data_IF_324342575483
#
_entry.id   IF_324342575483
#
_cell.length_a   1.000
_cell.length_b   1.000
_cell.length_c   1.000
_cell.angle_alpha   90.00
_cell.angle_beta   90.00
_cell.angle_gamma   90.00
#
_symmetry.space_group_name_H-M   'P 1'
#
loop_
_entity.id
_entity.type
_entity.pdbx_description
1 polymer ?
#
# COMPACT_ATOMS: atom_id res chain seq x y z
N UNK A 1 3.61 -8.69 -6.36
CA UNK A 1 2.78 -9.85 -5.56
C UNK A 1 2.45 -10.98 -6.62
N UNK A 2 2.82 -12.07 -6.41
CA UNK A 2 2.84 -13.23 -7.30
C UNK A 2 0.86 -13.98 -6.62
N UNK A 3 0.28 -13.88 -7.36
CA UNK A 3 -1.38 -14.16 -6.96
C UNK A 3 -0.81 -16.12 -6.87
N UNK A 4 -0.82 -16.57 -5.90
CA UNK A 4 -0.55 -17.75 -6.16
C UNK A 4 -2.01 -18.19 -5.79
N UNK A 5 -2.29 -18.86 -7.21
CA UNK A 5 -3.74 -19.23 -7.44
C UNK A 5 -3.34 -20.87 -6.64
N UNK A 6 -4.10 -21.38 -5.35
CA UNK A 6 -3.78 -22.44 -4.81
C UNK A 6 -4.75 -23.00 -5.33
N UNK A 7 -4.36 -24.20 -6.67
CA UNK A 7 -4.80 -25.05 -7.10
C UNK A 7 -4.44 -26.34 -6.49
N UNK A 8 -5.55 -26.87 -5.94
CA UNK A 8 -5.39 -28.15 -5.82
C UNK A 8 -5.08 -29.36 -6.86
N UNK A 9 -3.58 -29.44 -6.47
CA UNK A 9 -2.80 -30.37 -7.60
C UNK A 9 -3.16 -31.80 -7.22
N UNK A 10 -3.74 -32.19 -6.45
CA UNK A 10 -4.36 -33.34 -6.39
C UNK A 10 -5.06 -33.79 -7.48
N UNK A 11 -4.65 -34.74 -8.64
CA UNK A 11 -5.27 -35.00 -9.30
C UNK A 11 -6.39 -35.59 -9.82
N UNK A 12 -6.86 -36.15 -8.19
CA UNK A 12 -8.18 -37.22 -7.78
C UNK A 12 -8.84 -35.97 -6.90
N UNK A 13 -8.74 -35.12 -6.88
CA UNK A 13 -9.41 -34.04 -6.16
C UNK A 13 -10.89 -33.16 -6.95
N UNK A 14 -11.75 -33.39 -6.67
CA UNK A 14 -13.40 -32.55 -7.29
C UNK A 14 -12.92 -31.37 -7.53
N UNK A 15 -13.47 -30.79 -8.57
CA UNK A 15 -13.52 -29.27 -9.00
C UNK A 15 -13.63 -28.64 -8.35
N UNK A 16 -13.24 -27.52 -7.83
CA UNK A 16 -13.55 -26.42 -6.94
C UNK A 16 -15.29 -26.25 -7.49
N UNK A 17 -15.70 -26.43 -6.38
CA UNK A 17 -17.36 -26.18 -6.69
C UNK A 17 -17.69 -25.00 -6.01
N UNK A 18 -17.96 -23.36 -7.05
CA UNK A 18 -18.21 -22.26 -7.06
C UNK A 18 -19.21 -22.43 -5.87
N UNK A 19 -19.83 -22.96 -5.26
CA UNK A 19 -20.38 -22.53 -4.55
C UNK A 19 -20.41 -23.13 -3.24
N UNK A 20 -19.13 -23.78 -2.96
CA UNK A 20 -18.88 -23.83 -1.80
C UNK A 20 -18.14 -22.73 -1.05
N UNK A 21 -18.78 -21.58 0.27
CA UNK A 21 -18.13 -20.87 0.43
C UNK A 21 -17.22 -20.79 1.64
N UNK A 22 -17.67 -22.07 1.78
CA UNK A 22 -16.02 -23.07 3.34
C UNK A 22 -14.85 -23.22 2.53
N UNK A 23 -14.94 -23.62 1.38
CA UNK A 23 -13.30 -23.88 0.66
C UNK A 23 -13.17 -22.72 0.34
N UNK A 24 -14.08 -21.60 -0.39
CA UNK A 24 -13.50 -20.31 -0.73
C UNK A 24 -12.94 -19.51 -0.14
N UNK A 25 -13.70 -19.80 1.57
CA UNK A 25 -13.14 -19.06 2.52
C UNK A 25 -11.78 -19.43 3.07
N UNK A 26 -11.96 -20.99 2.94
CA UNK A 26 -10.16 -21.21 3.95
C UNK A 26 -8.93 -20.55 2.41
N UNK A 27 -9.42 -20.52 1.48
CA UNK A 27 -8.36 -20.40 0.25
C UNK A 27 -8.43 -18.86 0.12
N UNK A 28 -9.41 -17.97 0.50
CA UNK A 28 -8.86 -16.16 0.58
C UNK A 28 -8.62 -16.00 1.78
N UNK A 29 -8.28 -17.25 3.02
CA UNK A 29 -7.03 -16.94 3.76
C UNK A 29 -5.76 -17.71 3.95
N UNK A 30 -5.98 -18.40 3.32
CA UNK A 30 -4.55 -19.37 3.07
C UNK A 30 -3.49 -18.19 2.59
N UNK A 31 -1.78 -18.52 3.86
CA UNK A 31 -0.97 -17.44 3.38
C UNK A 31 0.33 -18.36 3.40
N UNK A 32 0.77 -18.05 2.59
CA UNK A 32 2.05 -18.89 2.15
C UNK A 32 3.37 -18.99 3.05
N UNK A 33 3.13 -20.43 3.31
CA UNK A 33 4.87 -20.71 4.25
C UNK A 33 6.03 -19.30 4.16
N UNK A 34 6.64 -19.11 3.10
CA UNK A 34 7.21 -18.24 2.99
C UNK A 34 6.64 -16.58 3.70
N UNK A 35 5.73 -16.18 3.40
CA UNK A 35 4.74 -14.72 3.60
C UNK A 35 4.65 -15.27 5.27
N UNK A 36 4.27 -16.25 6.08
CA UNK A 36 3.67 -16.70 7.41
C UNK A 36 5.35 -16.66 8.13
N UNK A 37 6.49 -16.61 7.35
CA UNK A 37 7.56 -16.84 7.93
C UNK A 37 8.03 -15.18 8.08
N UNK A 38 8.02 -14.83 6.85
CA UNK A 38 8.03 -13.39 7.17
C UNK A 38 7.29 -12.55 8.39
N UNK A 39 5.97 -12.69 8.47
CA UNK A 39 5.28 -12.39 9.46
C UNK A 39 6.07 -12.34 11.19
N UNK A 40 6.85 -13.82 10.79
CA UNK A 40 7.02 -14.35 12.47
C UNK A 40 7.90 -13.84 12.34
N UNK A 41 8.83 -13.38 11.72
CA UNK A 41 10.11 -12.53 11.93
C UNK A 41 10.11 -10.99 11.95
N UNK A 42 8.84 -10.79 11.50
CA UNK A 42 9.00 -9.47 11.43
C UNK A 42 9.36 -8.45 11.14
N UNK A 43 9.33 -8.78 9.49
CA UNK A 43 9.95 -8.18 8.49
C UNK A 43 8.85 -7.44 7.78
N UNK A 44 9.02 -6.32 6.92
CA UNK A 44 8.21 -5.37 6.42
C UNK A 44 7.46 -6.23 5.25
N UNK A 45 5.90 -6.48 5.65
CA UNK A 45 5.55 -7.21 3.98
C UNK A 45 5.04 -6.38 2.84
N UNK A 46 4.75 -5.24 3.09
CA UNK A 46 4.86 -4.41 2.64
C UNK A 46 5.00 -3.02 2.20
N UNK A 47 6.61 -2.70 1.24
CA UNK A 47 6.56 -1.77 1.05
C UNK A 47 6.30 -1.11 -0.15
N UNK A 48 5.78 -0.30 -0.20
CA UNK A 48 5.03 0.68 -1.11
C UNK A 48 6.09 1.95 -2.07
N UNK A 49 6.68 1.71 -3.16
CA UNK A 49 7.49 2.45 -3.91
C UNK A 49 7.14 3.04 -5.39
N UNK A 50 6.18 3.43 -5.37
CA UNK A 50 5.76 4.98 -4.53
C UNK A 50 4.93 4.99 -3.50
N UNK A 51 5.05 5.95 -2.09
CA UNK A 51 4.49 6.05 -0.72
C UNK A 51 3.16 6.31 -1.91
N UNK A 52 1.85 5.62 -1.31
CA UNK A 52 0.92 5.88 -1.78
C UNK A 52 -0.03 6.38 -1.11
N UNK A 53 -0.55 7.63 -1.07
CA UNK A 53 -1.49 8.61 -0.27
C UNK A 53 -2.90 8.54 -0.49
N UNK A 54 -3.55 8.12 0.66
CA UNK A 54 -5.31 8.10 0.21
C UNK A 54 -5.74 10.02 0.47
N UNK A 55 -6.01 10.23 -0.61
CA UNK A 55 -6.68 11.64 -0.93
C UNK A 55 -8.38 11.73 -0.33
N UNK A 56 -8.60 12.58 0.74
CA UNK A 56 -10.08 12.44 0.87
C UNK A 56 -11.36 13.37 -0.42
N UNK A 57 -12.01 12.63 -0.59
CA UNK A 57 -13.17 13.48 -1.21
C UNK A 57 -14.36 13.03 -0.92
N UNK A 58 -14.80 13.89 -0.37
CA UNK A 58 -16.35 14.45 0.06
C UNK A 58 -17.39 15.61 -0.45
N UNK A 59 -18.55 15.45 0.25
CA UNK A 59 -19.16 16.42 -0.45
C UNK A 59 -19.29 17.74 0.89
N UNK A 60 -19.78 18.58 0.43
CA UNK A 60 -19.91 19.80 1.96
C UNK A 60 -20.64 19.36 3.03
N UNK A 61 -20.25 18.71 4.23
CA UNK A 61 -20.89 18.64 5.12
C UNK A 61 -20.82 17.19 5.27
N UNK A 62 -20.03 16.43 4.27
CA UNK A 62 -20.13 14.82 4.27
C UNK A 62 -18.98 14.27 4.19
N UNK A 63 -18.60 15.17 5.26
CA UNK A 63 -17.14 14.67 6.21
C UNK A 63 -17.46 13.67 6.82
N UNK A 64 -16.08 12.25 6.46
CA UNK A 64 -15.92 11.68 7.87
C UNK A 64 -15.08 11.84 9.01
N UNK A 65 -16.15 12.13 10.32
CA UNK A 65 -14.95 12.33 11.36
C UNK A 65 -15.04 11.23 12.53
N UNK A 66 -14.39 11.20 12.99
CA UNK A 66 -14.52 9.88 14.32
C UNK A 66 -14.63 11.27 15.76
N UNK A 67 -15.03 10.65 16.52
CA UNK A 67 -15.75 11.36 17.68
C UNK A 67 -15.79 10.27 18.94
N UNK A 68 -15.83 11.16 20.17
CA UNK A 68 -16.18 10.13 21.60
C UNK A 68 -16.95 11.25 21.89
N UNK A 69 -17.80 10.39 23.42
CA UNK A 69 -18.37 11.04 24.20
C UNK A 69 -17.85 12.37 24.15
N UNK A 70 -16.48 12.88 24.50
CA UNK A 70 -16.15 13.84 25.41
C UNK A 70 -16.44 15.26 24.01
N UNK A 71 -15.46 14.29 23.23
CA UNK A 71 -15.22 15.35 21.64
C UNK A 71 -16.34 15.45 20.72
N UNK A 72 -17.02 15.35 21.27
CA UNK A 72 -18.90 15.31 19.81
C UNK A 72 -18.81 16.56 19.76
N UNK A 73 -18.93 17.89 20.48
CA UNK A 73 -19.59 18.87 20.71
C UNK A 73 -18.08 19.81 19.78
N UNK A 74 -16.72 19.80 20.45
CA UNK A 74 -15.62 20.23 19.39
C UNK A 74 -15.69 19.97 17.95
N UNK A 75 -15.94 18.78 17.88
CA UNK A 75 -15.95 18.34 16.10
C UNK A 75 -17.04 19.08 15.75
N UNK A 76 -17.91 19.19 16.94
CA UNK A 76 -18.92 19.35 15.45
C UNK A 76 -18.95 20.64 15.11
N UNK A 77 -18.39 21.54 16.27
CA UNK A 77 -18.04 22.86 16.23
C UNK A 77 -16.64 23.56 15.23
N UNK A 78 -15.86 22.26 15.35
CA UNK A 78 -14.65 22.71 14.63
C UNK A 78 -14.12 21.20 14.25
N UNK A 79 -14.42 21.32 13.25
CA UNK A 79 -14.44 19.66 11.93
C UNK A 79 -12.62 19.54 11.81
N UNK A 80 -12.06 18.56 11.93
CA UNK A 80 -10.74 18.42 11.86
C UNK A 80 -10.63 18.59 10.29
N UNK A 81 -9.60 19.37 9.93
CA UNK A 81 -9.28 19.53 8.70
C UNK A 81 -8.67 17.69 8.18
N UNK A 82 -9.54 17.82 6.72
CA UNK A 82 -9.11 16.74 5.73
C UNK A 82 -7.56 17.30 4.83
N UNK A 83 -7.25 16.25 3.82
CA UNK A 83 -6.15 16.59 3.29
C UNK A 83 -7.30 17.30 2.07
N UNK A 84 -8.45 17.52 1.76
CA UNK A 84 -9.36 18.44 0.79
C UNK A 84 -9.34 19.51 0.94
N UNK A 85 -10.52 19.92 2.36
CA UNK A 85 -10.36 21.04 3.12
C UNK A 85 -9.16 21.87 3.20
N UNK A 86 -7.73 21.21 3.55
CA UNK A 86 -6.71 22.06 3.65
C UNK A 86 -6.44 22.53 2.05
N UNK A 87 -6.61 21.85 0.78
CA UNK A 87 -6.11 21.87 -0.28
C UNK A 87 -6.93 23.11 -0.66
N UNK A 88 -8.17 23.52 -0.51
CA UNK A 88 -8.84 24.74 -0.86
C UNK A 88 -8.33 25.89 0.05
N UNK A 89 -7.85 25.82 1.56
CA UNK A 89 -7.05 26.87 2.43
C UNK A 89 -5.71 26.86 1.49
N UNK A 90 -5.00 26.04 1.10
CA UNK A 90 -3.59 26.11 0.21
C UNK A 90 -4.09 27.00 -0.77
N UNK A 91 -4.78 26.63 -1.67
CA UNK A 91 -5.29 27.36 -2.82
C UNK A 91 -5.66 28.81 -2.68
N UNK A 92 -6.19 29.22 -1.15
CA UNK A 92 -6.71 30.55 -0.72
C UNK A 92 -5.50 31.22 -0.16
N UNK A 93 -3.47 30.39 0.01
CA UNK A 93 -3.28 31.33 0.01
C UNK A 93 -2.38 32.59 -0.83
N UNK A 94 -1.52 33.54 -0.54
CA UNK A 94 -1.30 34.56 -1.45
C UNK A 94 0.14 34.50 -1.17
N UNK A 95 0.70 33.57 -0.84
CA UNK A 95 2.26 33.24 -1.08
C UNK A 95 1.73 32.55 -2.63
N UNK A 96 3.35 33.00 -3.05
CA UNK A 96 4.04 31.77 -4.08
C UNK A 96 2.98 30.09 -4.00
N UNK A 97 3.52 29.70 -3.24
CA UNK A 97 3.08 28.37 -3.09
C UNK A 97 1.33 27.93 -2.87
N UNK A 98 0.53 28.87 -2.82
CA UNK A 98 -0.89 29.34 -3.28
C UNK A 98 -0.98 29.49 -4.37
N UNK A 99 -0.53 30.67 -4.94
CA UNK A 99 -0.37 30.59 -6.64
C UNK A 99 -0.03 29.51 -7.88
N UNK A 100 1.21 28.37 -7.11
CA UNK A 100 1.44 27.55 -7.75
C UNK A 100 0.13 26.29 -7.64
N UNK A 101 -0.72 26.22 -6.12
CA UNK A 101 -1.29 25.16 -5.79
C UNK A 101 -2.81 25.00 -6.59
N UNK A 102 -3.07 26.14 -6.70
CA UNK A 102 -4.08 27.44 -7.87
C UNK A 102 -3.92 26.66 -9.75
N UNK A 103 -2.99 26.00 -9.72
CA UNK A 103 -2.73 25.91 -11.22
C UNK A 103 -2.87 23.87 -11.44
N UNK A 104 -2.95 23.31 -10.06
CA UNK A 104 -2.74 22.00 -9.81
C UNK A 104 -4.20 21.44 -9.86
N UNK A 105 -4.45 20.36 -10.43
CA UNK A 105 -5.48 19.32 -9.92
C UNK A 105 -5.63 18.98 -8.36
N UNK A 106 -6.56 18.58 -7.75
CA UNK A 106 -6.80 18.22 -6.32
C UNK A 106 -5.53 16.41 -6.38
N UNK A 107 -5.65 15.58 -7.21
CA UNK A 107 -5.07 14.52 -7.76
C UNK A 107 -3.02 14.91 -7.97
N UNK A 108 -3.38 15.78 -8.21
CA UNK A 108 -1.55 15.94 -9.03
C UNK A 108 -1.00 16.70 -7.52
N UNK A 109 -1.84 17.05 -6.51
CA UNK A 109 -0.58 18.45 -5.24
C UNK A 109 -0.36 17.16 -4.71
N UNK A 110 -0.44 15.67 -4.16
CA UNK A 110 0.85 15.04 -3.86
C UNK A 110 2.17 14.40 -4.33
N UNK A 111 1.95 14.86 -5.92
CA UNK A 111 3.51 14.69 -6.63
C UNK A 111 4.49 16.16 -5.87
N UNK A 112 3.55 17.19 -5.60
CA UNK A 112 4.54 18.82 -5.09
C UNK A 112 4.67 18.76 -4.09
N UNK A 113 3.36 18.38 -3.38
CA UNK A 113 3.32 18.79 -1.63
C UNK A 113 3.18 17.17 -0.58
N UNK A 114 3.71 17.55 0.16
CA UNK A 114 4.03 16.51 0.89
C UNK A 114 2.56 16.48 2.37
N UNK A 115 1.88 15.88 2.86
CA UNK A 115 0.61 16.02 4.07
C UNK A 115 1.65 15.93 5.30
N UNK A 116 1.74 17.08 6.17
CA UNK A 116 2.42 17.15 6.96
C UNK A 116 1.86 16.68 8.14
N UNK A 117 2.59 15.98 9.34
CA UNK A 117 1.60 15.71 10.54
C UNK A 117 0.63 17.13 11.32
N UNK A 118 1.27 18.23 11.24
CA UNK A 118 0.24 19.28 11.89
C UNK A 118 -0.90 19.34 10.52
N UNK A 119 -1.53 18.30 9.69
CA UNK A 119 -1.98 18.71 9.10
C UNK A 119 -2.75 19.53 7.80
N UNK A 120 -0.93 20.05 7.68
CA UNK A 120 -1.06 21.00 6.57
C UNK A 120 -0.70 20.00 5.24
N UNK A 121 -0.76 20.91 3.91
CA UNK A 121 -0.12 20.72 2.99
C UNK A 121 1.74 21.80 2.71
N UNK A 122 2.64 21.00 2.61
CA UNK A 122 3.70 21.75 2.54
C UNK A 122 4.71 21.24 1.40
N UNK A 123 5.20 22.03 0.61
CA UNK A 123 6.05 22.04 -0.60
C UNK A 123 7.19 20.53 0.18
N UNK A 124 7.17 19.61 -0.92
CA UNK A 124 7.80 18.31 -0.88
C UNK A 124 9.33 18.92 -1.01
N UNK A 125 10.36 18.68 -0.29
CA UNK A 125 11.70 19.00 -0.11
C UNK A 125 12.40 17.92 -0.75
N UNK A 126 12.31 16.67 -1.12
CA UNK A 126 12.88 15.09 -1.67
C UNK A 126 12.08 14.66 -1.95
N UNK A 127 12.18 13.44 -3.31
CA UNK A 127 11.57 12.92 -3.72
C UNK A 127 11.79 12.88 -5.67
N UNK A 128 11.87 12.34 -6.42
CA UNK A 128 11.40 12.07 -7.78
C UNK A 128 10.02 12.44 -8.08
N UNK A 129 9.85 13.37 -9.10
CA UNK A 129 8.21 13.40 -9.85
C UNK A 129 7.90 12.64 -9.33
N UNK A 130 6.71 12.06 -8.19
CA UNK A 130 5.61 11.05 -8.52
C UNK A 130 5.18 11.08 -9.95
N UNK A 131 5.48 10.39 -11.23
CA UNK A 131 4.48 9.98 -12.51
C UNK A 131 2.72 10.03 -11.63
N UNK A 132 1.59 10.82 -12.50
CA UNK A 132 0.56 10.51 -12.27
C UNK A 132 0.61 9.22 -12.72
N UNK A 133 -0.11 8.15 -12.19
CA UNK A 133 -0.43 7.40 -12.30
C UNK A 133 -2.50 7.36 -11.89
N UNK A 134 -2.64 7.40 -13.02
CA UNK A 134 -4.21 7.38 -12.64
C UNK A 134 -4.55 6.18 -12.59
N UNK A 135 -5.81 5.92 -11.56
CA UNK A 135 -6.15 4.61 -11.02
C UNK A 135 -6.62 3.49 -12.27
N UNK A 136 -6.64 4.33 -13.58
CA UNK A 136 -6.93 2.98 -14.72
C UNK A 136 -5.46 2.86 -15.11
N UNK A 137 -4.93 2.03 -14.74
CA UNK A 137 -3.78 1.60 -15.01
C UNK A 137 -4.73 -0.06 -15.87
N UNK A 138 -4.28 0.43 -17.36
CA UNK A 138 -3.85 -0.27 -18.55
C UNK A 138 -3.13 -1.50 -18.25
N UNK A 139 -3.07 -2.85 -18.27
CA UNK A 139 -2.38 -3.89 -17.61
C UNK A 139 -0.74 -3.27 -18.20
N UNK A 140 -0.22 -2.77 -19.37
CA UNK A 140 0.97 -2.54 -19.95
C UNK A 140 2.08 -1.91 -18.81
N UNK A 141 1.64 -1.12 -18.02
CA UNK A 141 2.82 -0.16 -17.55
C UNK A 141 3.27 -1.14 -15.63
N UNK A 142 2.04 -2.14 -15.43
CA UNK A 142 2.51 -2.61 -14.60
C UNK A 142 3.75 -4.08 -15.05
N UNK A 143 3.68 -4.70 -16.10
CA UNK A 143 4.64 -5.08 -16.92
C UNK A 143 5.98 -4.83 -16.34
N UNK A 144 6.66 -3.68 -16.80
CA UNK A 144 7.97 -3.27 -16.91
C UNK A 144 8.15 -2.62 -15.04
N UNK A 145 7.34 -2.69 -14.56
CA UNK A 145 7.56 -2.17 -12.61
C UNK A 145 7.43 -3.49 -12.54
N UNK A 146 6.88 -4.45 -12.25
CA UNK A 146 6.99 -5.94 -11.64
C UNK A 146 8.17 -6.44 -12.46
N UNK A 147 8.80 -6.27 -13.76
CA UNK A 147 10.19 -6.70 -13.95
C UNK A 147 11.16 -6.41 -13.21
N UNK A 148 10.82 -5.06 -12.66
CA UNK A 148 12.40 -4.51 -11.81
C UNK A 148 12.14 -4.53 -10.63
N UNK A 149 11.12 -4.91 -9.86
CA UNK A 149 10.58 -5.72 -8.75
C UNK A 149 11.02 -7.30 -8.66
N UNK A 150 10.77 -7.91 -9.53
CA UNK A 150 10.73 -9.22 -9.75
C UNK A 150 12.21 -9.65 -9.88
N UNK A 151 13.02 -8.98 -10.42
CA UNK A 151 14.43 -8.75 -10.67
C UNK A 151 15.51 -8.66 -8.99
N UNK A 152 14.93 -8.09 -8.48
CA UNK A 152 15.15 -7.24 -6.70
C UNK A 152 14.69 -8.72 -6.10
N UNK A 153 13.64 -9.35 -6.30
CA UNK A 153 13.00 -10.00 -4.94
C UNK A 153 13.29 -11.59 -5.66
N UNK A 154 14.03 -11.83 -6.97
CA UNK A 154 14.58 -13.05 -7.21
C UNK A 154 16.06 -12.80 -7.06
N UNK A 155 16.93 -11.85 -7.01
CA UNK A 155 17.83 -11.67 -6.22
C UNK A 155 17.79 -12.23 -4.33
N UNK A 156 17.10 -11.97 -4.00
CA UNK A 156 16.81 -12.11 -2.36
C UNK A 156 16.27 -13.45 -2.52
N UNK A 157 15.45 -13.74 -3.34
CA UNK A 157 14.75 -15.48 -3.24
C UNK A 157 15.68 -16.27 -3.36
N UNK A 158 16.80 -16.12 -4.30
CA UNK A 158 18.11 -17.10 -4.66
C UNK A 158 18.91 -17.20 -3.24
N UNK A 159 19.41 -16.00 -2.71
CA UNK A 159 20.20 -15.96 -1.31
C UNK A 159 19.61 -16.55 -0.07
N UNK A 160 17.86 -16.56 0.02
CA UNK A 160 17.12 -16.52 0.87
C UNK A 160 17.25 -18.19 0.91
N UNK A 161 17.23 -19.13 -0.31
CA UNK A 161 16.83 -20.34 -0.94
C UNK A 161 18.47 -21.41 -0.89
N UNK A 162 19.82 -20.15 -0.77
CA UNK A 162 21.26 -20.93 -1.01
C UNK A 162 21.12 -20.86 0.81
N UNK A 163 20.84 -19.80 1.36
CA UNK A 163 21.02 -19.74 2.95
C UNK A 163 19.84 -20.92 3.65
N UNK A 164 19.38 -21.31 3.50
CA UNK A 164 18.18 -22.26 3.73
C UNK A 164 18.59 -23.45 3.18
N UNK A 165 19.42 -23.94 1.98
CA UNK A 165 20.24 -25.16 1.64
C UNK A 165 21.12 -25.23 2.82
N UNK A 166 21.78 -24.21 2.91
CA UNK A 166 23.25 -24.20 3.64
C UNK A 166 22.96 -24.55 5.24
N UNK A 167 21.91 -24.12 5.60
CA UNK A 167 21.48 -24.22 7.00
C UNK A 167 20.63 -25.81 7.11
N UNK A 168 20.45 -26.85 6.07
CA UNK A 168 19.66 -27.88 5.99
C UNK A 168 21.45 -28.92 5.77
N UNK A 169 22.14 -28.60 4.97
CA UNK A 169 23.21 -29.14 5.12
C UNK A 169 24.54 -29.17 6.18
N UNK A 170 24.31 -28.02 7.32
CA UNK A 170 24.77 -28.53 8.18
C UNK A 170 24.42 -29.08 9.67
N UNK A 171 23.30 -30.12 9.18
CA UNK A 171 22.76 -30.60 10.11
C UNK A 171 23.16 -31.94 10.02
N UNK A 172 24.28 -32.71 9.24
CA UNK A 172 24.14 -34.16 8.94
C UNK A 172 25.41 -34.26 9.57
N UNK A 173 26.27 -33.75 9.47
CA UNK A 173 28.06 -34.18 10.18
C UNK A 173 28.29 -34.33 11.79
N UNK A 174 27.98 -34.51 12.35
CA UNK A 174 28.59 -34.42 13.70
C UNK A 174 27.93 -35.34 14.57
N UNK A 175 27.61 -36.77 14.26
CA UNK A 175 27.39 -37.74 15.04
C UNK A 175 28.14 -38.97 14.91
N UNK A 176 29.55 -38.87 16.59
CA UNK A 176 29.98 -40.20 16.89
C UNK A 176 29.91 -39.75 18.21
#
# INVERSE_FOLDING_TARGET
MAVFRVENTNVNAQPVNKNDEITLYQIGRYISSNEAAWHIFGFPIHERDPAVVQLAVHLENGQRVFFTNETAIDRAVNPPKTTLTEFFELCNRVDDFGAFARTLLYSQVPCYFTWAQTKKWMPRKQGSQLMHVPIYLNQTLWGEYLQSIQSKLNAFIFDCCWLMLLAHCRFKIYGK
#
